data_IF_931583686355
#
_entry.id   IF_931583686355
#
_cell.length_a   1.000
_cell.length_b   1.000
_cell.length_c   1.000
_cell.angle_alpha   90.00
_cell.angle_beta   90.00
_cell.angle_gamma   90.00
#
_symmetry.space_group_name_H-M   'P 1'
#
loop_
_entity.id
_entity.type
_entity.pdbx_description
1 polymer ?
#
# COMPACT_ATOMS: atom_id res chain seq x y z
N UNK A 1 6.38 26.63 3.93
CA UNK A 1 6.10 26.65 5.67
C UNK A 1 6.01 25.43 6.34
N UNK A 2 6.41 25.82 7.40
CA UNK A 2 7.30 24.62 8.33
C UNK A 2 6.77 23.02 8.74
N UNK A 3 6.63 22.25 7.63
CA UNK A 3 6.42 21.50 7.64
C UNK A 3 7.08 20.33 9.27
N UNK A 4 8.23 20.88 9.32
CA UNK A 4 8.88 20.29 10.73
C UNK A 4 8.48 20.77 11.97
N UNK A 5 7.83 21.66 11.95
CA UNK A 5 7.06 22.47 13.29
C UNK A 5 5.93 21.66 13.35
N UNK A 6 4.96 21.21 12.32
CA UNK A 6 3.44 20.65 12.26
C UNK A 6 3.85 18.98 12.90
N UNK A 7 5.09 18.70 12.13
CA UNK A 7 5.64 17.07 12.82
C UNK A 7 5.86 17.24 14.45
N UNK A 8 6.96 18.22 14.52
CA UNK A 8 7.48 17.98 15.91
C UNK A 8 6.15 18.30 16.92
N UNK A 9 5.47 19.06 16.73
CA UNK A 9 3.91 19.19 17.21
C UNK A 9 3.19 17.95 16.86
N UNK A 10 2.85 17.67 16.27
CA UNK A 10 2.21 15.81 15.73
C UNK A 10 2.78 15.12 17.08
N UNK A 11 3.75 14.89 16.86
CA UNK A 11 4.67 13.68 17.43
C UNK A 11 4.66 14.07 19.22
N UNK A 12 5.03 15.32 19.57
CA UNK A 12 4.53 15.54 20.77
C UNK A 12 3.09 15.30 21.32
N UNK A 13 1.90 16.26 20.52
CA UNK A 13 0.44 15.48 21.20
C UNK A 13 0.51 14.03 20.76
N UNK A 14 1.28 13.08 20.09
CA UNK A 14 0.97 11.75 20.28
C UNK A 14 1.79 11.06 21.67
N UNK A 15 2.93 11.65 21.89
CA UNK A 15 3.38 11.52 23.28
C UNK A 15 2.69 11.88 24.18
N UNK A 16 1.52 12.77 24.22
CA UNK A 16 0.78 13.30 25.56
C UNK A 16 -0.67 12.55 25.44
N UNK A 17 -0.90 11.41 24.26
CA UNK A 17 -1.88 10.20 23.98
C UNK A 17 -3.23 11.53 23.52
N UNK A 18 -2.74 12.26 23.04
CA UNK A 18 -4.01 13.38 22.08
C UNK A 18 -3.79 12.78 21.09
N UNK A 19 -5.19 12.74 20.37
CA UNK A 19 -5.54 12.38 19.17
C UNK A 19 -5.11 13.51 18.26
N UNK A 20 -3.89 13.95 17.59
CA UNK A 20 -3.53 14.80 16.36
C UNK A 20 -3.23 14.23 15.26
N UNK A 21 -3.76 13.14 14.69
CA UNK A 21 -3.77 12.93 13.56
C UNK A 21 -4.33 11.22 13.05
N UNK A 22 -4.90 10.66 12.01
CA UNK A 22 -4.97 9.50 11.98
C UNK A 22 -4.27 8.70 11.92
N UNK A 23 -3.85 7.25 12.07
CA UNK A 23 -3.02 6.03 12.19
C UNK A 23 -2.41 6.47 10.69
N UNK A 24 -3.13 6.69 9.49
CA UNK A 24 -2.69 6.59 8.38
C UNK A 24 -1.68 7.73 7.64
N UNK A 25 -2.34 8.90 8.51
CA UNK A 25 -1.35 9.96 8.41
C UNK A 25 0.61 9.76 9.14
N UNK A 26 0.21 8.98 10.35
CA UNK A 26 1.00 8.90 11.00
C UNK A 26 2.41 8.11 10.55
N UNK A 27 2.56 7.41 9.43
CA UNK A 27 3.22 7.01 8.29
C UNK A 27 4.01 7.89 7.66
N UNK A 28 3.33 8.72 7.26
CA UNK A 28 4.38 9.97 6.79
C UNK A 28 5.00 10.73 7.70
N UNK A 29 4.96 10.55 8.71
CA UNK A 29 5.03 11.76 10.10
C UNK A 29 6.10 11.50 10.50
N UNK A 30 6.49 9.61 10.75
CA UNK A 30 7.46 9.38 11.19
C UNK A 30 7.76 7.98 11.04
N UNK A 31 8.68 7.24 10.80
CA UNK A 31 9.27 5.79 10.77
C UNK A 31 8.92 5.12 12.23
N UNK A 32 9.23 6.03 13.32
CA UNK A 32 8.84 4.94 14.66
C UNK A 32 8.20 4.29 15.13
N UNK A 33 8.07 3.28 15.88
CA UNK A 33 6.58 2.11 16.12
C UNK A 33 6.22 2.89 16.43
N UNK A 34 6.77 2.96 18.15
CA UNK A 34 5.91 3.30 19.21
C UNK A 34 5.13 4.64 18.95
N UNK A 35 5.66 5.49 18.53
CA UNK A 35 4.57 6.85 18.10
C UNK A 35 3.37 6.16 17.09
N UNK A 36 3.66 5.21 16.37
CA UNK A 36 2.46 5.04 15.05
C UNK A 36 1.56 3.75 16.32
N UNK A 37 2.29 3.11 17.22
CA UNK A 37 1.32 2.16 17.72
C UNK A 37 0.35 3.25 18.65
N UNK A 38 0.89 4.33 19.28
CA UNK A 38 0.67 5.42 19.83
C UNK A 38 -0.67 5.75 19.53
N UNK A 39 -0.26 6.67 18.53
CA UNK A 39 -1.27 7.18 17.37
C UNK A 39 -2.23 6.60 17.15
N UNK A 40 -2.42 4.71 16.91
CA UNK A 40 -3.25 4.19 16.53
C UNK A 40 -4.39 3.63 17.57
N UNK A 41 -3.54 3.55 18.73
CA UNK A 41 -4.58 3.14 19.90
C UNK A 41 -5.28 4.63 20.38
N UNK A 42 -4.84 5.24 20.57
CA UNK A 42 -5.69 7.07 20.50
C UNK A 42 -6.58 7.34 19.89
N UNK A 43 -6.33 6.99 18.15
CA UNK A 43 -7.24 7.42 17.34
C UNK A 43 -8.23 6.18 17.39
N UNK A 44 -7.58 5.14 17.61
CA UNK A 44 -8.74 4.17 17.96
C UNK A 44 -10.06 4.24 19.03
N UNK A 45 -9.47 4.20 20.34
CA UNK A 45 -10.18 5.03 21.68
C UNK A 45 -11.18 6.25 21.47
N UNK A 46 -10.52 7.25 20.79
CA UNK A 46 -11.13 8.36 20.44
C UNK A 46 -12.31 8.40 19.56
N UNK A 47 -12.24 7.64 18.68
CA UNK A 47 -12.90 7.22 17.68
C UNK A 47 -14.38 6.12 18.23
N UNK A 48 -13.86 4.98 18.97
CA UNK A 48 -15.70 4.54 19.75
C UNK A 48 -15.66 5.35 20.64
N UNK A 49 -15.47 6.25 21.08
CA UNK A 49 -16.26 7.37 22.04
C UNK A 49 -17.47 7.84 21.30
N UNK A 50 -17.04 7.79 19.94
CA UNK A 50 -18.58 8.85 18.92
C UNK A 50 -19.09 7.71 18.60
N UNK A 51 -19.16 6.44 18.66
CA UNK A 51 -19.55 5.48 17.93
C UNK A 51 -21.06 4.67 18.77
N UNK A 52 -21.57 4.81 18.18
CA UNK A 52 -23.03 3.95 19.40
C UNK A 52 -23.00 2.42 18.62
N UNK A 53 -22.48 1.70 19.74
CA UNK A 53 -22.25 0.09 19.72
C UNK A 53 -23.69 0.12 20.81
N UNK A 54 -24.61 -0.45 19.89
CA UNK A 54 -25.75 -0.67 20.85
C UNK A 54 -25.59 -1.94 20.46
N UNK A 55 -25.38 -3.00 20.36
CA UNK A 55 -25.01 -4.55 20.27
C UNK A 55 -24.15 -5.41 20.02
N UNK A 56 -23.69 -5.89 20.81
CA UNK A 56 -22.26 -5.95 21.10
C UNK A 56 -22.48 -8.02 20.82
N UNK A 57 -21.90 -8.33 19.75
CA UNK A 57 -22.00 -9.83 20.11
C UNK A 57 -21.06 -10.84 20.80
N UNK A 58 -21.10 -11.91 21.28
CA UNK A 58 -20.22 -12.41 22.18
C UNK A 58 -20.22 -14.31 21.71
N UNK A 59 -19.12 -14.71 21.44
CA UNK A 59 -19.32 -16.34 20.75
C UNK A 59 -18.50 -17.04 22.41
N UNK A 60 -19.37 -18.16 22.70
CA UNK A 60 -18.96 -18.83 23.48
C UNK A 60 -18.21 -20.02 23.10
N UNK A 61 -18.84 -20.58 21.83
CA UNK A 61 -18.29 -21.61 20.96
C UNK A 61 -18.36 -20.94 19.66
N UNK A 62 -17.01 -21.59 18.67
CA UNK A 62 -17.12 -21.54 17.30
C UNK A 62 -18.04 -22.10 16.72
N UNK A 63 -18.60 -21.32 15.62
CA UNK A 63 -19.90 -22.49 14.74
C UNK A 63 -19.17 -23.67 14.02
N UNK A 64 -20.03 -24.56 14.19
CA UNK A 64 -19.62 -25.99 13.63
C UNK A 64 -20.00 -26.03 11.96
N UNK A 65 -19.27 -25.47 11.22
CA UNK A 65 -19.84 -25.59 9.81
C UNK A 65 -18.87 -26.71 8.85
N UNK A 66 -19.42 -27.27 8.16
CA UNK A 66 -18.67 -28.22 7.10
C UNK A 66 -17.43 -27.33 6.62
N UNK A 67 -17.50 -26.18 6.06
CA UNK A 67 -16.95 -25.19 5.50
C UNK A 67 -16.90 -23.64 6.14
N UNK A 68 -15.66 -23.27 6.27
CA UNK A 68 -15.82 -22.45 7.70
C UNK A 68 -15.98 -21.05 6.63
N UNK A 69 -17.08 -20.13 6.77
CA UNK A 69 -17.04 -19.05 6.21
C UNK A 69 -16.27 -17.94 6.58
N UNK A 70 -16.03 -17.26 5.59
CA UNK A 70 -14.63 -16.12 5.24
C UNK A 70 -15.44 -14.69 4.81
N UNK A 71 -15.46 -13.81 5.29
CA UNK A 71 -16.29 -12.54 4.68
C UNK A 71 -14.87 -11.70 4.52
N UNK A 72 -14.52 -11.06 3.34
CA UNK A 72 -13.92 -10.06 2.95
C UNK A 72 -14.71 -8.65 2.82
N UNK A 73 -14.28 -7.86 3.85
CA UNK A 73 -15.27 -6.71 4.04
C UNK A 73 -14.21 -5.14 3.41
N UNK A 74 -15.20 -4.78 2.15
CA UNK A 74 -14.20 -3.24 1.88
C UNK A 74 -15.52 -2.28 1.57
N UNK A 75 -15.12 -1.24 1.35
CA UNK A 75 -15.85 -0.45 0.01
C UNK A 75 -15.35 -0.43 -1.02
N UNK A 76 -14.14 -1.16 -1.60
CA UNK A 76 -12.50 -1.14 -2.93
C UNK A 76 -13.62 -2.16 -3.35
N UNK A 77 -14.67 -3.09 -3.48
CA UNK A 77 -14.67 -3.59 -4.48
C UNK A 77 -15.24 -2.97 -6.20
N UNK A 78 -13.90 -2.11 -6.12
CA UNK A 78 -14.51 -1.43 -7.48
C UNK A 78 -13.47 -1.16 -8.41
N UNK A 79 -13.07 -0.31 -8.67
CA UNK A 79 -11.81 -0.19 -9.54
C UNK A 79 -10.90 0.82 -8.87
N UNK A 80 -10.06 -0.20 -8.08
CA UNK A 80 -9.33 0.77 -6.80
C UNK A 80 -8.36 -0.33 -6.67
N UNK A 81 -6.58 -0.01 -5.95
CA UNK A 81 -5.72 -0.45 -6.24
C UNK A 81 -5.90 -1.55 -5.53
N UNK A 82 -6.41 -2.15 -4.40
CA UNK A 82 -6.93 -3.11 -3.56
C UNK A 82 -7.21 -4.42 -4.46
N UNK A 83 -8.47 -4.07 -5.00
CA UNK A 83 -9.52 -5.21 -6.13
C UNK A 83 -7.81 -5.69 -7.08
N UNK A 84 -7.21 -4.46 -7.86
CA UNK A 84 -6.19 -5.14 -8.42
C UNK A 84 -5.29 -5.72 -8.42
N UNK A 85 -4.83 -6.11 -6.66
CA UNK A 85 -4.10 -7.03 -5.66
C UNK A 85 -4.58 -8.15 -5.88
N UNK A 86 -5.83 -7.79 -5.07
CA UNK A 86 -6.24 -9.09 -4.34
C UNK A 86 -7.11 -9.90 -5.80
N UNK A 87 -7.98 -9.52 -6.69
CA UNK A 87 -8.63 -10.60 -7.55
C UNK A 87 -8.18 -11.45 -7.74
N UNK A 88 -6.95 -12.15 -8.34
CA UNK A 88 -6.48 -12.75 -8.58
C UNK A 88 -6.59 -13.99 -7.21
N UNK A 89 -5.94 -13.61 -6.03
CA UNK A 89 -6.45 -14.36 -4.99
C UNK A 89 -7.92 -14.69 -4.81
N UNK A 90 -8.77 -13.68 -5.37
CA UNK A 90 -9.95 -14.11 -5.07
C UNK A 90 -10.76 -15.41 -6.24
N UNK A 91 -10.20 -15.50 -7.28
CA UNK A 91 -10.60 -16.44 -8.57
C UNK A 91 -9.68 -17.65 -7.87
N UNK A 92 -8.65 -17.34 -7.28
CA UNK A 92 -8.20 -19.15 -6.75
C UNK A 92 -8.18 -19.58 -5.16
N UNK A 93 -9.92 -18.92 -4.84
CA UNK A 93 -10.30 -19.61 -3.34
C UNK A 93 -10.56 -20.84 -3.85
N UNK A 94 -10.39 -21.88 -2.46
CA UNK A 94 -10.88 -23.07 -2.63
C UNK A 94 -12.06 -23.07 -1.85
N UNK A 95 -13.23 -23.00 -2.46
CA UNK A 95 -14.28 -23.57 -2.27
C UNK A 95 -15.19 -24.47 -2.00
N UNK A 96 -14.19 -25.65 -2.17
CA UNK A 96 -13.94 -26.99 -1.79
C UNK A 96 -14.06 -27.13 0.07
N UNK A 97 -13.42 -26.51 0.48
CA UNK A 97 -12.57 -26.01 1.57
C UNK A 97 -13.29 -24.96 2.89
N UNK A 98 -13.42 -23.88 2.26
CA UNK A 98 -14.23 -22.69 2.34
C UNK A 98 -15.31 -21.89 2.20
N UNK A 99 -16.47 -21.49 2.59
CA UNK A 99 -17.41 -20.57 1.40
C UNK A 99 -16.93 -19.21 1.98
N UNK A 100 -16.86 -18.19 0.69
CA UNK A 100 -16.46 -16.72 1.01
C UNK A 100 -17.59 -16.25 0.24
N UNK A 101 -17.70 -15.27 1.47
CA UNK A 101 -18.24 -13.67 1.05
C UNK A 101 -17.86 -12.37 0.95
N UNK A 102 -18.05 -11.72 0.09
CA UNK A 102 -17.77 -10.11 -0.15
C UNK A 102 -18.91 -9.27 0.72
N UNK A 103 -18.72 -8.52 1.16
CA UNK A 103 -19.39 -7.59 2.02
C UNK A 103 -19.10 -6.21 1.68
N UNK A 104 -19.45 -5.73 0.44
CA UNK A 104 -19.61 -4.29 -0.07
C UNK A 104 -20.13 -2.82 0.76
N UNK A 105 -19.52 -2.51 1.62
CA UNK A 105 -20.18 -1.36 1.59
C UNK A 105 -20.22 -0.21 0.75
N UNK A 106 -19.54 -0.05 -0.52
CA UNK A 106 -19.41 0.88 -1.26
C UNK A 106 -21.06 1.75 -1.48
N UNK A 107 -20.86 2.98 -1.99
CA UNK A 107 -22.22 3.71 -2.51
C UNK A 107 -21.82 3.58 -3.69
N UNK A 108 -20.82 3.27 -4.45
CA UNK A 108 -20.32 3.21 -6.05
C UNK A 108 -21.02 1.65 -6.69
N UNK A 109 -21.44 1.55 -7.25
CA UNK A 109 -21.92 0.65 -8.46
C UNK A 109 -21.52 1.17 -10.05
N UNK A 110 -19.92 0.18 -10.40
CA UNK A 110 -19.32 0.84 -11.38
C UNK A 110 -19.34 -0.28 -12.14
N UNK A 111 -19.67 -0.02 -13.66
CA UNK A 111 -19.37 -1.23 -14.85
C UNK A 111 -17.78 -1.64 -15.32
N UNK A 112 -17.24 -1.29 -14.72
CA UNK A 112 -15.68 -1.65 -14.98
C UNK A 112 -15.16 -2.92 -14.56
N UNK A 113 -14.13 -3.37 -16.13
CA UNK A 113 -13.80 -4.85 -15.81
C UNK A 113 -13.47 -5.70 -14.75
N UNK A 114 -12.31 -4.98 -13.59
CA UNK A 114 -11.94 -5.08 -12.65
C UNK A 114 -13.10 -5.08 -11.42
N UNK A 115 -14.21 -4.42 -11.66
CA UNK A 115 -15.51 -4.99 -10.51
C UNK A 115 -16.63 -6.09 -11.14
N UNK A 116 -16.81 -6.41 -12.65
CA UNK A 116 -17.47 -7.14 -12.61
C UNK A 116 -16.50 -9.02 -12.59
N UNK A 117 -15.25 -8.40 -12.45
CA UNK A 117 -14.24 -9.65 -12.27
C UNK A 117 -14.35 -10.18 -11.43
N UNK A 118 -14.18 -9.37 -10.19
CA UNK A 118 -14.23 -9.32 -8.53
C UNK A 118 -15.73 -9.77 -8.26
N UNK A 119 -16.68 -9.25 -8.70
CA UNK A 119 -17.98 -9.94 -8.42
C UNK A 119 -18.40 -11.21 -8.64
N UNK A 120 -17.55 -11.69 -9.56
CA UNK A 120 -17.72 -12.94 -10.54
C UNK A 120 -17.28 -14.01 -9.58
N UNK A 121 -16.26 -13.90 -8.70
CA UNK A 121 -15.29 -14.59 -7.58
C UNK A 121 -15.91 -14.74 -6.76
N UNK A 122 -17.08 -14.11 -5.84
CA UNK A 122 -17.89 -14.35 -4.92
C UNK A 122 -18.99 -15.13 -5.27
N UNK A 123 -20.10 -16.67 -5.16
CA UNK A 123 -21.04 -16.48 -5.15
C UNK A 123 -22.08 -15.84 -4.11
N UNK A 124 -21.29 -15.42 -2.43
CA UNK A 124 -22.11 -14.59 -2.19
C UNK A 124 -21.87 -12.99 -2.22
N UNK A 125 -22.13 -12.27 -2.73
CA UNK A 125 -21.69 -11.05 -3.15
C UNK A 125 -22.57 -10.19 -2.22
N UNK A 126 -22.54 -9.63 -1.33
CA UNK A 126 -23.36 -8.58 -0.44
C UNK A 126 -23.42 -7.23 -0.78
N UNK A 127 -24.25 -6.38 -1.22
CA UNK A 127 -24.22 -4.78 -1.50
C UNK A 127 -24.89 -3.95 -0.14
N UNK A 128 -24.10 -3.75 0.85
CA UNK A 128 -24.75 -3.00 1.66
C UNK A 128 -24.40 -1.59 2.31
N UNK A 129 -23.68 -0.60 1.24
CA UNK A 129 -23.83 0.50 1.40
C UNK A 129 -24.84 1.24 1.78
N UNK A 130 -25.84 1.09 1.56
CA UNK A 130 -27.09 1.68 2.33
C UNK A 130 -27.19 1.21 3.99
N UNK A 131 -26.78 0.27 4.20
CA UNK A 131 -26.98 -0.01 5.85
C UNK A 131 -25.79 0.70 6.65
N UNK A 132 -26.65 0.61 7.94
CA UNK A 132 -25.86 1.56 9.39
C UNK A 132 -24.84 0.55 9.69
N UNK A 133 -23.91 0.57 10.29
CA UNK A 133 -22.61 -0.18 10.62
C UNK A 133 -23.39 -1.26 11.68
N UNK A 134 -24.36 -1.08 12.37
CA UNK A 134 -24.68 -1.96 13.45
C UNK A 134 -25.77 -3.08 12.29
N UNK A 135 -26.37 -2.60 11.07
CA UNK A 135 -27.05 -3.73 10.62
C UNK A 135 -26.37 -4.65 9.75
N UNK A 136 -24.77 -3.51 9.52
CA UNK A 136 -23.78 -4.57 8.66
C UNK A 136 -23.23 -5.75 9.60
N UNK A 137 -23.22 -5.29 10.87
CA UNK A 137 -22.66 -6.27 11.47
C UNK A 137 -23.65 -7.65 11.95
N UNK A 138 -25.03 -7.09 12.41
CA UNK A 138 -25.95 -8.07 12.31
C UNK A 138 -26.51 -9.06 11.23
N UNK A 139 -26.19 -8.24 9.94
CA UNK A 139 -26.18 -9.17 9.00
C UNK A 139 -24.86 -10.70 8.60
N UNK A 140 -23.33 -9.93 9.04
CA UNK A 140 -22.44 -10.41 9.25
C UNK A 140 -22.84 -11.69 10.38
N UNK A 141 -23.36 -11.18 11.33
CA UNK A 141 -23.59 -12.59 12.57
C UNK A 141 -24.45 -13.48 12.13
N UNK A 142 -25.76 -12.66 11.43
CA UNK A 142 -26.90 -13.32 11.07
C UNK A 142 -26.02 -14.70 9.89
N UNK A 143 -25.53 -14.08 8.94
CA UNK A 143 -24.38 -15.25 7.91
C UNK A 143 -23.82 -15.98 8.57
N UNK A 144 -23.42 -16.05 10.20
CA UNK A 144 -22.63 -17.07 10.64
C UNK A 144 -21.17 -16.71 9.94
N UNK A 145 -20.69 -15.62 9.99
CA UNK A 145 -19.43 -15.88 9.16
C UNK A 145 -18.48 -15.97 10.55
N UNK A 146 -17.56 -16.98 10.52
CA UNK A 146 -16.17 -17.50 11.12
C UNK A 146 -15.36 -16.50 11.13
N UNK A 147 -14.90 -16.20 9.75
CA UNK A 147 -13.46 -14.89 10.00
C UNK A 147 -14.24 -13.87 9.09
N UNK A 148 -14.03 -13.10 9.67
CA UNK A 148 -13.88 -11.63 9.26
C UNK A 148 -13.11 -10.77 9.28
N UNK A 149 -12.71 -10.24 7.69
CA UNK A 149 -11.39 -10.13 6.76
C UNK A 149 -11.40 -8.35 6.63
N UNK A 150 -11.67 -7.14 7.21
CA UNK A 150 -10.88 -5.95 6.63
C UNK A 150 -9.78 -5.58 5.96
N UNK A 151 -10.35 -5.13 5.21
CA UNK A 151 -9.23 -4.51 3.77
C UNK A 151 -9.25 -3.46 3.79
N UNK A 152 -9.63 -2.71 4.95
CA UNK A 152 -9.43 -1.05 4.77
C UNK A 152 -8.73 -0.36 5.75
N UNK A 153 -8.89 -1.16 7.34
CA UNK A 153 -8.14 -0.45 8.20
C UNK A 153 -8.49 1.10 8.31
N UNK A 154 -7.77 2.21 8.52
CA UNK A 154 -8.07 3.41 8.09
C UNK A 154 -7.61 4.41 7.15
N UNK A 155 -7.95 3.54 6.10
CA UNK A 155 -7.60 4.67 5.04
C UNK A 155 -8.96 4.89 4.32
N UNK A 156 -8.68 5.95 3.43
CA UNK A 156 -10.45 6.88 3.40
C UNK A 156 -11.40 5.98 3.39
N UNK A 157 -12.72 6.38 3.61
CA UNK A 157 -13.91 5.66 3.17
C UNK A 157 -14.35 4.56 4.36
N UNK A 158 -12.85 3.99 5.64
CA UNK A 158 -13.18 3.02 6.61
C UNK A 158 -14.60 3.22 7.30
N UNK A 159 -15.08 2.33 7.37
CA UNK A 159 -16.09 1.36 8.15
C UNK A 159 -16.03 0.77 9.27
N UNK A 160 -14.47 0.64 9.55
CA UNK A 160 -14.10 -0.50 10.35
C UNK A 160 -14.50 -0.77 11.99
N UNK A 161 -15.85 0.59 12.43
CA UNK A 161 -16.63 0.19 13.24
C UNK A 161 -17.47 -0.53 13.18
N UNK A 162 -17.93 -1.01 12.11
CA UNK A 162 -18.61 -2.71 11.77
C UNK A 162 -17.92 -3.83 12.91
N UNK A 163 -16.77 -3.87 12.80
CA UNK A 163 -15.92 -4.83 13.52
C UNK A 163 -15.83 -4.55 15.25
N UNK A 164 -16.25 -3.53 15.35
CA UNK A 164 -16.21 -3.09 17.15
C UNK A 164 -17.63 -4.01 17.62
N UNK A 165 -18.82 -3.87 16.63
CA UNK A 165 -19.87 -4.91 17.33
C UNK A 165 -19.56 -6.45 17.21
N UNK A 166 -18.11 -6.63 17.49
CA UNK A 166 -17.66 -8.26 17.30
C UNK A 166 -18.81 -9.11 16.66
N UNK A 167 -19.33 -8.76 15.03
CA UNK A 167 -20.12 -9.95 14.27
C UNK A 167 -19.75 -10.62 14.17
N UNK A 168 -18.09 -11.29 14.25
CA UNK A 168 -17.53 -12.61 14.16
C UNK A 168 -16.28 -13.00 15.31
N UNK A 169 -16.53 -14.17 15.21
CA UNK A 169 -15.55 -14.62 16.42
C UNK A 169 -14.14 -14.57 16.30
N UNK A 170 -13.44 -14.40 14.79
CA UNK A 170 -12.22 -14.34 14.41
C UNK A 170 -12.43 -12.61 13.22
N UNK A 171 -11.76 -11.67 13.82
CA UNK A 171 -11.66 -10.21 13.02
C UNK A 171 -9.99 -10.34 12.79
N UNK A 172 -10.35 -9.91 11.78
CA UNK A 172 -8.59 -9.94 10.88
C UNK A 172 -8.21 -8.86 10.04
N UNK A 173 -7.10 -8.09 10.35
CA UNK A 173 -7.04 -6.79 9.27
C UNK A 173 -6.02 -7.28 8.41
N UNK A 174 -6.19 -7.04 6.95
CA UNK A 174 -5.43 -7.24 5.79
C UNK A 174 -5.06 -6.37 4.38
N UNK A 175 -3.84 -6.06 4.34
CA UNK A 175 -3.71 -5.03 2.87
C UNK A 175 -3.87 -3.87 3.16
N UNK A 176 -4.99 -3.00 3.33
CA UNK A 176 -5.33 -1.65 3.14
C UNK A 176 -4.96 -0.81 4.02
N UNK A 177 -4.47 -1.33 5.53
CA UNK A 177 -3.57 -0.69 6.45
C UNK A 177 -1.94 -1.08 6.23
N UNK A 178 -1.42 -0.19 6.41
CA UNK A 178 0.32 -0.83 6.73
C UNK A 178 0.67 -0.83 7.85
N UNK A 179 0.03 -1.11 9.09
CA UNK A 179 0.46 -1.22 10.51
C UNK A 179 -0.97 -1.79 11.52
N UNK A 180 -0.35 -1.52 12.65
CA UNK A 180 -1.84 -1.90 13.84
C UNK A 180 -3.08 -1.28 13.62
N UNK A 181 -4.25 -1.43 13.88
CA UNK A 181 -4.93 -0.56 13.96
C UNK A 181 -5.75 -0.13 15.65
N UNK A 182 -4.45 -0.87 16.16
CA UNK A 182 -4.27 -0.47 17.82
C UNK A 182 -5.99 -0.51 18.02
N UNK A 183 -6.78 -1.55 17.89
CA UNK A 183 -8.01 -1.58 18.70
C UNK A 183 -7.52 -3.28 19.57
N UNK A 184 -9.08 -2.96 20.30
CA UNK A 184 -9.02 -4.36 20.85
C UNK A 184 -9.89 -5.39 20.37
N UNK A 185 -10.53 -5.28 19.62
CA UNK A 185 -11.86 -5.65 18.51
C UNK A 185 -11.20 -6.25 17.11
N UNK A 186 -9.69 -5.95 16.92
CA UNK A 186 -9.18 -6.87 15.82
C UNK A 186 -8.37 -7.96 16.15
N UNK A 187 -8.38 -8.89 16.55
CA UNK A 187 -7.74 -10.25 16.58
C UNK A 187 -6.55 -10.61 15.90
N UNK A 188 -6.08 -10.60 14.71
CA UNK A 188 -5.16 -10.58 14.00
C UNK A 188 -4.87 -9.77 12.70
N UNK A 189 -3.71 -9.46 12.48
CA UNK A 189 -3.31 -8.96 11.22
C UNK A 189 -2.39 -9.49 10.69
N UNK A 190 -2.62 -9.61 9.45
CA UNK A 190 -1.97 -10.52 8.13
C UNK A 190 -0.65 -9.60 7.68
N UNK A 191 0.87 -10.14 7.96
CA UNK A 191 2.14 -9.39 7.51
C UNK A 191 3.31 -10.85 6.63
N UNK A 192 4.14 -10.14 6.53
CA UNK A 192 5.45 -11.18 6.29
C UNK A 192 6.59 -11.01 7.51
N UNK A 193 7.60 -11.52 7.63
CA UNK A 193 8.81 -11.29 8.39
C UNK A 193 9.75 -10.38 7.88
N UNK A 194 9.69 -9.89 6.85
CA UNK A 194 10.12 -8.49 6.23
C UNK A 194 10.11 -7.71 7.09
N UNK A 195 9.16 -7.46 6.45
CA UNK A 195 7.67 -6.26 6.51
C UNK A 195 7.63 -6.21 8.40
N UNK A 196 7.79 -7.24 9.16
CA UNK A 196 8.05 -6.82 10.70
C UNK A 196 8.49 -7.95 11.46
N UNK A 197 9.55 -8.07 11.45
CA UNK A 197 10.37 -8.39 12.00
C UNK A 197 10.02 -8.96 13.66
N UNK A 198 10.24 -10.31 14.25
CA UNK A 198 9.60 -10.79 15.45
C UNK A 198 9.80 -9.97 16.74
N UNK A 199 11.09 -9.17 17.02
CA UNK A 199 11.32 -7.87 17.87
C UNK A 199 10.59 -7.15 17.45
N UNK A 200 9.70 -6.71 16.35
CA UNK A 200 9.12 -5.72 16.59
C UNK A 200 6.83 -6.30 16.37
N UNK A 201 6.86 -7.29 16.78
CA UNK A 201 5.60 -7.85 17.01
C UNK A 201 5.02 -7.39 18.31
N UNK A 202 5.23 -6.70 19.07
CA UNK A 202 5.44 -5.48 20.60
C UNK A 202 4.36 -4.10 20.18
N UNK A 203 4.86 -3.80 19.05
CA UNK A 203 3.83 -2.69 18.50
C UNK A 203 2.98 -2.50 17.65
N UNK A 204 2.30 -3.86 17.73
CA UNK A 204 1.27 -4.10 17.02
C UNK A 204 -0.17 -4.85 18.50
N UNK A 205 -1.27 -4.12 18.55
CA UNK A 205 -2.50 -4.90 19.32
C UNK A 205 -2.68 -5.92 18.77
N UNK A 206 -2.81 -6.28 17.61
CA UNK A 206 -3.03 -7.67 17.01
C UNK A 206 -2.18 -8.44 17.16
N UNK A 207 -2.47 -10.04 17.11
CA UNK A 207 -1.49 -10.97 16.99
C UNK A 207 -1.11 -11.47 15.65
N UNK A 208 0.11 -11.78 14.91
CA UNK A 208 0.41 -11.30 14.07
C UNK A 208 0.30 -12.82 13.00
N UNK A 209 -0.10 -13.00 11.98
CA UNK A 209 0.34 -13.98 10.82
C UNK A 209 1.06 -13.68 10.08
N UNK A 210 2.53 -14.16 9.91
CA UNK A 210 3.56 -13.84 9.39
C UNK A 210 3.06 -14.88 7.75
N UNK A 211 3.03 -14.42 6.69
CA UNK A 211 3.31 -14.93 5.98
C UNK A 211 4.49 -15.37 5.05
N UNK A 212 5.13 -16.32 4.64
CA UNK A 212 6.07 -16.75 4.01
C UNK A 212 6.67 -16.37 2.75
N UNK A 213 7.47 -15.20 2.29
CA UNK A 213 7.57 -14.26 1.08
C UNK A 213 7.12 -13.33 1.75
N UNK A 214 6.10 -12.24 0.34
CA UNK A 214 5.73 -11.09 0.63
C UNK A 214 4.42 -11.16 1.08
N UNK A 215 3.93 -10.42 1.86
CA UNK A 215 2.59 -10.28 2.60
C UNK A 215 1.38 -9.91 1.21
N UNK A 216 2.26 -9.08 0.48
CA UNK A 216 1.14 -8.39 -0.63
C UNK A 216 0.61 -9.68 -1.63
N UNK A 217 -0.73 -9.53 -1.96
CA UNK A 217 -1.48 -10.21 -3.25
C UNK A 217 -1.07 -9.39 -4.22
N UNK A 218 -0.36 -9.94 -5.06
CA UNK A 218 -0.79 -9.34 -6.82
C UNK A 218 -1.77 -10.47 -8.12
N UNK A 219 -2.07 -9.72 -8.95
CA UNK A 219 -2.98 -10.10 -9.58
C UNK A 219 -2.15 -10.85 -11.00
N UNK A 220 -2.03 -12.29 -11.09
CA UNK A 220 -1.46 -12.66 -12.32
C UNK A 220 -1.87 -12.48 -13.34
N UNK A 221 -3.18 -12.42 -13.74
CA UNK A 221 -3.73 -12.45 -14.81
C UNK A 221 -3.85 -10.67 -15.90
N UNK A 222 -3.30 -9.72 -14.90
CA UNK A 222 -3.13 -8.34 -14.86
C UNK A 222 -2.90 -8.29 -16.70
N UNK A 223 -3.39 -8.02 -17.68
CA UNK A 223 -2.85 -7.42 -19.03
C UNK A 223 -1.81 -6.55 -18.60
N UNK A 224 -0.43 -7.15 -19.29
CA UNK A 224 0.79 -6.40 -19.65
C UNK A 224 0.74 -5.74 -20.47
N UNK A 225 0.49 -4.31 -20.57
CA UNK A 225 0.16 -3.16 -21.90
C UNK A 225 1.58 -3.56 -22.47
N UNK A 226 1.44 -3.10 -24.39
CA UNK A 226 2.57 -2.66 -24.82
C UNK A 226 3.25 -1.73 -24.60
N UNK A 227 4.63 -1.27 -24.62
CA UNK A 227 5.31 -0.41 -25.04
C UNK A 227 4.66 1.14 -25.28
N UNK A 228 4.74 2.12 -24.44
CA UNK A 228 4.36 3.38 -25.39
C UNK A 228 5.68 4.29 -25.55
N UNK A 229 5.87 5.06 -26.34
CA UNK A 229 7.14 5.83 -26.45
C UNK A 229 6.85 7.05 -25.55
N UNK A 230 8.28 7.41 -25.65
CA UNK A 230 8.31 8.84 -24.12
C UNK A 230 7.47 10.07 -25.18
N UNK A 231 7.41 10.04 -26.28
CA UNK A 231 6.46 10.83 -26.52
C UNK A 231 5.42 11.24 -26.63
N UNK A 232 4.61 10.20 -26.67
CA UNK A 232 3.51 10.17 -25.68
C UNK A 232 2.54 10.89 -24.64
N UNK A 233 4.09 11.04 -23.30
CA UNK A 233 3.85 11.35 -22.50
C UNK A 233 4.93 13.00 -22.31
N UNK A 234 4.98 13.38 -23.36
CA UNK A 234 5.62 14.71 -23.34
C UNK A 234 7.25 14.57 -22.98
N UNK A 235 7.88 12.82 -22.56
CA UNK A 235 8.93 13.11 -22.45
C UNK A 235 9.90 12.60 -23.39
N UNK A 236 11.19 13.77 -22.76
CA UNK A 236 12.22 13.89 -24.03
C UNK A 236 13.25 12.51 -24.43
N UNK A 237 13.18 11.91 -25.44
CA UNK A 237 13.87 11.01 -25.75
C UNK A 237 15.05 10.12 -25.13
N UNK A 238 16.14 11.39 -25.15
CA UNK A 238 17.65 11.45 -24.43
C UNK A 238 17.83 11.48 -23.37
N UNK A 239 16.56 11.88 -22.55
CA UNK A 239 17.42 12.13 -21.15
C UNK A 239 17.15 10.61 -20.40
N UNK A 240 17.54 10.89 -19.13
CA UNK A 240 17.55 9.60 -18.11
C UNK A 240 16.78 9.86 -17.58
N UNK A 241 15.44 9.14 -17.16
CA UNK A 241 14.27 9.35 -16.74
C UNK A 241 13.96 8.67 -14.92
N UNK A 242 14.05 9.55 -13.94
CA UNK A 242 13.64 9.46 -12.77
C UNK A 242 12.65 9.36 -12.45
N UNK A 243 11.68 8.24 -12.14
CA UNK A 243 10.14 8.54 -11.71
C UNK A 243 9.82 8.23 -10.19
N UNK A 244 8.94 8.88 -9.53
CA UNK A 244 8.32 8.54 -8.50
C UNK A 244 6.91 8.90 -8.66
N UNK A 245 6.11 7.69 -8.75
CA UNK A 245 4.34 7.80 -9.01
C UNK A 245 3.31 7.47 -7.76
N UNK A 246 4.23 8.20 -6.51
CA UNK A 246 3.96 7.70 -5.26
C UNK A 246 2.76 8.97 -4.90
N UNK A 247 1.71 9.18 -4.57
CA UNK A 247 1.33 10.47 -3.83
C UNK A 247 2.09 11.28 -3.02
N UNK A 248 1.70 12.61 -3.28
CA UNK A 248 2.76 13.68 -2.57
C UNK A 248 3.01 13.76 -1.27
N UNK A 249 2.49 13.49 -0.34
CA UNK A 249 1.64 13.32 1.06
C UNK A 249 3.03 12.22 1.36
N UNK A 250 3.51 11.57 0.70
CA UNK A 250 4.49 10.80 1.04
C UNK A 250 5.63 11.36 0.78
N UNK A 251 5.86 12.39 -0.46
CA UNK A 251 7.28 12.73 -0.43
C UNK A 251 7.75 13.72 0.49
N UNK A 252 8.58 13.36 1.16
CA UNK A 252 8.97 14.18 2.34
C UNK A 252 10.56 14.91 2.02
N UNK A 253 10.68 16.34 2.23
CA UNK A 253 11.45 17.45 2.12
C UNK A 253 12.88 16.94 2.15
N UNK A 254 13.23 16.10 3.00
CA UNK A 254 14.67 15.29 2.93
C UNK A 254 14.86 14.24 1.86
N UNK A 255 14.19 13.98 1.64
CA UNK A 255 13.92 12.57 0.36
C UNK A 255 14.02 13.45 -1.35
N UNK A 256 13.07 14.49 -0.90
CA UNK A 256 12.92 15.36 -2.13
C UNK A 256 14.47 16.43 -2.50
N UNK A 257 14.91 16.59 -1.55
CA UNK A 257 16.86 17.24 -1.34
C UNK A 257 17.59 15.99 -2.05
N UNK A 258 17.59 14.88 -1.39
CA UNK A 258 18.27 13.86 -2.16
C UNK A 258 18.37 13.73 -3.22
N UNK A 259 16.62 13.56 -3.38
CA UNK A 259 16.42 13.34 -4.88
C UNK A 259 17.07 14.56 -6.25
N UNK A 260 16.76 15.69 -5.29
CA UNK A 260 17.59 17.05 -6.25
C UNK A 260 19.28 16.56 -6.32
N UNK A 261 20.02 16.12 -4.92
CA UNK A 261 21.44 15.68 -5.36
C UNK A 261 21.86 14.46 -6.85
N UNK A 262 20.96 13.40 -6.74
CA UNK A 262 20.89 12.53 -7.49
C UNK A 262 20.38 13.50 -9.18
N UNK A 263 19.41 13.86 -9.41
CA UNK A 263 19.42 15.03 -10.11
C UNK A 263 20.91 15.89 -11.03
N UNK A 264 21.40 16.33 -10.04
CA UNK A 264 22.35 17.28 -10.03
C UNK A 264 23.43 16.07 -10.51
N UNK A 265 23.97 15.54 -10.11
CA UNK A 265 25.27 13.85 -10.23
C UNK A 265 24.66 13.69 -12.24
N UNK A 266 23.49 13.90 -12.39
CA UNK A 266 23.36 13.87 -14.12
C UNK A 266 22.58 14.60 -14.73
N UNK A 267 23.42 15.66 -15.10
CA UNK A 267 22.77 16.55 -16.19
C UNK A 267 21.56 16.92 -17.23
N UNK A 268 21.89 15.74 -17.51
CA UNK A 268 20.82 15.27 -18.59
C UNK A 268 19.76 14.12 -18.51
N UNK A 269 19.09 14.68 -17.34
CA UNK A 269 18.57 13.37 -16.17
C UNK A 269 17.17 14.94 -16.37
N UNK A 270 15.87 13.86 -15.74
CA UNK A 270 14.42 14.92 -15.09
C UNK A 270 14.23 14.11 -14.58
N UNK A 271 13.28 14.34 -13.27
CA UNK A 271 12.08 13.42 -12.60
C UNK A 271 11.07 13.61 -13.17
N UNK A 272 10.33 12.12 -13.25
CA UNK A 272 8.66 12.27 -13.50
C UNK A 272 8.05 11.92 -12.11
N UNK A 273 7.13 12.94 -12.26
CA UNK A 273 6.16 13.08 -10.57
C UNK A 273 4.72 12.94 -11.16
N UNK A 274 3.94 11.99 -9.75
CA UNK A 274 2.43 12.23 -10.35
C UNK A 274 1.69 13.86 -10.31
N UNK A 275 1.11 14.04 -11.29
CA UNK A 275 0.14 15.38 -10.70
C UNK A 275 -0.47 14.94 -9.28
N UNK A 276 -0.34 16.73 -9.02
CA UNK A 276 -1.21 16.76 -7.50
C UNK A 276 -1.84 18.22 -7.64
N UNK A 277 -1.86 18.67 -6.24
CA UNK A 277 -2.27 20.43 -5.78
C UNK A 277 -1.64 21.28 -6.22
N UNK A 278 -1.77 22.49 -7.06
CA UNK A 278 -0.72 23.23 -7.68
C UNK A 278 0.10 23.95 -6.36
N UNK A 279 -0.56 23.70 -5.39
CA UNK A 279 0.07 24.73 -4.13
C UNK A 279 1.65 23.19 -3.77
N UNK A 280 1.08 21.97 -4.17
CA UNK A 280 2.11 21.29 -3.46
C UNK A 280 3.35 21.30 -4.79
N UNK A 281 2.74 20.63 -5.91
CA UNK A 281 3.42 21.39 -7.12
C UNK A 281 4.32 22.67 -7.42
N UNK A 282 4.21 23.82 -6.74
CA UNK A 282 4.93 24.99 -6.40
C UNK A 282 5.92 25.32 -5.44
N UNK A 283 5.30 24.22 -4.29
CA UNK A 283 6.71 23.98 -3.45
C UNK A 283 7.92 22.95 -3.70
N UNK A 284 7.13 22.24 -4.38
CA UNK A 284 7.94 20.87 -4.85
C UNK A 284 9.48 22.05 -6.02
N UNK A 285 8.73 22.94 -7.05
CA UNK A 285 9.31 23.44 -8.00
C UNK A 285 10.21 24.27 -7.22
N UNK A 286 10.02 25.61 -5.90
CA UNK A 286 10.75 26.15 -5.35
C UNK A 286 11.09 25.62 -4.52
N UNK A 287 11.84 24.35 -4.43
CA UNK A 287 12.79 23.69 -3.56
C UNK A 287 13.91 23.41 -4.61
N UNK A 288 13.11 22.74 -6.08
CA UNK A 288 13.84 21.99 -6.70
C UNK A 288 14.81 23.42 -7.28
N UNK A 289 14.33 24.61 -7.56
CA UNK A 289 15.13 25.83 -8.13
C UNK A 289 15.92 26.71 -6.95
N UNK A 290 15.91 26.55 -5.70
CA UNK A 290 16.45 26.69 -4.77
C UNK A 290 17.69 25.40 -4.64
N UNK A 291 17.59 24.31 -4.96
CA UNK A 291 19.16 23.60 -5.23
C UNK A 291 19.51 23.20 -6.84
N UNK A 292 19.15 24.47 -7.49
CA UNK A 292 19.75 24.55 -8.67
C UNK A 292 18.92 23.74 -10.22
N UNK A 293 17.74 23.00 -9.74
CA UNK A 293 17.45 21.94 -10.66
C UNK A 293 16.15 23.29 -11.31
N UNK A 294 16.09 23.27 -13.08
CA UNK A 294 15.73 24.36 -13.33
C UNK A 294 14.11 23.42 -13.56
N UNK A 295 13.04 24.28 -13.91
CA UNK A 295 11.18 23.92 -13.66
C UNK A 295 11.09 22.90 -14.80
N UNK A 296 12.41 22.28 -16.14
CA UNK A 296 11.77 22.07 -17.29
C UNK A 296 12.17 20.33 -17.21
N UNK A 297 13.07 20.34 -15.98
CA UNK A 297 13.82 18.52 -15.48
C UNK A 297 12.57 18.86 -14.50
N UNK A 298 11.94 19.02 -14.00
CA UNK A 298 10.36 18.17 -13.12
C UNK A 298 9.69 18.47 -13.75
N UNK A 299 8.71 17.55 -14.45
CA UNK A 299 7.56 16.90 -15.13
C UNK A 299 6.35 16.31 -14.39
N UNK A 300 5.37 16.75 -14.19
CA UNK A 300 4.11 16.23 -13.70
C UNK A 300 3.42 15.82 -14.71
N UNK A 301 2.93 14.49 -14.38
CA UNK A 301 1.64 13.47 -15.25
C UNK A 301 0.17 13.63 -14.60
N UNK A 302 -0.86 13.59 -15.45
CA UNK A 302 -2.21 13.51 -14.56
C UNK A 302 -1.88 11.79 -14.25
N UNK A 303 -2.81 12.27 -13.35
CA UNK A 303 -3.82 10.36 -13.51
C UNK A 303 -4.42 10.26 -14.37
N UNK A 304 -4.11 8.65 -14.55
CA UNK A 304 -4.44 8.01 -15.74
C UNK A 304 -5.27 6.60 -15.45
N UNK A 305 -5.89 5.79 -16.76
CA UNK A 305 -6.49 4.67 -15.82
C UNK A 305 -5.40 3.77 -15.17
N UNK A 306 -5.70 3.05 -14.66
CA UNK A 306 -4.51 1.82 -14.04
C UNK A 306 -4.04 1.00 -15.24
N UNK A 307 -4.57 0.92 -16.03
CA UNK A 307 -3.80 0.54 -17.39
C UNK A 307 -2.62 1.10 -18.03
N UNK A 308 -3.13 2.58 -18.26
CA UNK A 308 -2.18 3.47 -18.86
C UNK A 308 -0.87 3.94 -17.53
N UNK A 309 -1.62 3.99 -16.29
CA UNK A 309 -0.68 4.30 -15.34
C UNK A 309 0.65 2.96 -15.53
N UNK A 310 -0.07 1.70 -15.58
CA UNK A 310 1.22 0.75 -15.77
C UNK A 310 2.38 0.93 -16.84
N UNK A 311 0.86 1.43 -17.94
CA UNK A 311 2.21 1.43 -19.16
C UNK A 311 3.10 2.47 -19.34
N UNK A 312 2.34 3.46 -19.08
CA UNK A 312 3.60 4.76 -18.69
C UNK A 312 5.21 4.54 -17.85
N UNK A 313 4.71 3.73 -17.02
CA UNK A 313 5.93 3.06 -16.14
C UNK A 313 7.28 3.11 -16.73
N UNK A 314 7.15 2.32 -17.97
CA UNK A 314 8.04 1.79 -19.03
C UNK A 314 8.66 2.74 -19.31
N UNK A 315 8.49 3.97 -19.43
CA UNK A 315 9.47 5.31 -19.99
C UNK A 315 10.00 5.77 -19.22
N UNK A 316 9.97 5.19 -17.94
CA UNK A 316 11.20 5.46 -17.11
C UNK A 316 12.32 4.77 -16.99
N UNK A 317 13.26 5.19 -16.50
CA UNK A 317 14.62 4.60 -16.20
C UNK A 317 14.95 3.84 -14.56
N UNK A 318 14.25 4.59 -13.79
CA UNK A 318 14.94 4.88 -12.87
C UNK A 318 13.55 4.84 -11.53
N UNK A 319 12.78 3.82 -10.72
CA UNK A 319 12.10 4.63 -9.79
C UNK A 319 13.12 5.04 -8.84
N UNK A 320 12.70 6.09 -7.86
CA UNK A 320 13.05 6.93 -6.42
C UNK A 320 11.85 6.18 -5.83
N UNK A 321 12.34 5.45 -4.80
CA UNK A 321 10.94 5.06 -3.49
C UNK A 321 10.93 6.20 -2.69
N UNK A 322 9.94 6.52 -2.21
CA UNK A 322 9.94 7.56 -0.58
C UNK A 322 10.02 6.52 0.12
N UNK A 323 10.13 8.25 1.36
CA UNK A 323 10.40 7.44 2.43
C UNK A 323 9.93 8.69 4.23
N UNK A 324 9.36 8.74 4.95
CA UNK A 324 9.07 6.94 5.65
C UNK A 324 7.84 6.14 4.74
N UNK A 325 7.04 6.59 4.17
CA UNK A 325 5.96 5.83 3.42
C UNK A 325 6.49 5.04 1.83
N UNK A 326 6.88 3.99 1.92
CA UNK A 326 7.15 3.55 0.74
C UNK A 326 6.45 3.90 -0.13
N UNK A 327 6.45 3.16 -1.42
CA UNK A 327 5.84 2.63 -2.39
C UNK A 327 5.41 1.08 -1.91
N UNK A 328 3.57 0.90 -2.24
CA UNK A 328 3.05 -0.09 -2.19
C UNK A 328 2.80 -1.18 -3.47
N UNK A 329 1.62 -0.72 -4.20
CA UNK A 329 1.13 -1.06 -5.41
C UNK A 329 2.61 -0.40 -6.72
N UNK A 330 2.89 0.75 -6.21
CA UNK A 330 3.75 1.22 -6.98
C UNK A 330 4.68 0.52 -7.16
N UNK A 331 5.10 -0.10 -6.25
CA UNK A 331 6.53 -1.04 -6.01
C UNK A 331 6.41 -2.07 -6.84
N UNK A 332 5.60 -2.92 -6.59
CA UNK A 332 4.69 -4.17 -7.12
C UNK A 332 4.17 -4.11 -9.10
N UNK A 333 4.04 -3.22 -9.00
CA UNK A 333 3.51 -2.08 -10.50
C UNK A 333 4.88 -2.12 -11.55
N UNK A 334 6.19 -1.23 -10.81
CA UNK A 334 7.13 -0.67 -11.44
C UNK A 334 7.77 -2.22 -11.65
N UNK A 335 7.72 -3.27 -10.64
CA UNK A 335 8.97 -4.47 -10.63
C UNK A 335 8.38 -5.06 -11.91
N UNK A 336 7.15 -5.32 -11.76
CA UNK A 336 6.14 -6.12 -12.58
C UNK A 336 6.81 -5.59 -14.51
N UNK A 337 6.87 -4.17 -14.54
CA UNK A 337 7.27 -3.86 -15.74
C UNK A 337 8.80 -3.61 -16.04
N UNK A 338 9.63 -4.19 -14.81
CA UNK A 338 10.85 -4.04 -14.98
C UNK A 338 11.76 -3.17 -14.90
N UNK A 339 11.13 -2.07 -14.26
CA UNK A 339 11.87 -0.57 -13.55
C UNK A 339 12.53 -1.24 -12.01
N UNK A 340 13.89 -1.10 -12.33
CA UNK A 340 14.63 -0.47 -10.89
C UNK A 340 13.88 0.25 -10.00
N UNK A 341 13.72 -0.03 -8.99
CA UNK A 341 13.16 0.94 -7.71
C UNK A 341 14.19 0.86 -6.78
N UNK A 342 14.94 2.02 -6.25
CA UNK A 342 15.76 2.38 -4.87
C UNK A 342 14.88 2.67 -3.97
N UNK A 343 14.85 1.96 -3.14
CA UNK A 343 14.23 1.83 -1.49
C UNK A 343 14.75 1.96 -0.61
N UNK A 344 14.32 3.20 0.29
CA UNK A 344 15.05 2.52 1.52
C UNK A 344 14.12 2.04 2.79
N UNK A 345 14.65 0.97 3.55
CA UNK A 345 14.11 0.25 4.53
C UNK A 345 14.34 0.61 6.07
N UNK A 346 13.34 1.53 6.65
CA UNK A 346 13.15 1.64 7.72
C UNK A 346 12.58 0.71 8.82
N UNK A 347 12.08 1.32 9.52
CA UNK A 347 11.42 -0.03 11.12
C UNK A 347 9.85 0.07 10.93
N UNK A 348 9.39 0.84 10.35
CA UNK A 348 7.85 0.69 10.24
C UNK A 348 6.96 -0.14 8.95
N UNK A 349 6.14 -0.66 9.31
CA UNK A 349 5.30 -1.48 8.19
C UNK A 349 5.35 -0.82 7.08
N UNK A 350 5.45 0.69 6.93
CA UNK A 350 5.01 1.36 5.64
C UNK A 350 6.25 1.72 5.20
N UNK A 351 7.77 1.76 6.08
CA UNK A 351 8.77 1.50 5.55
C UNK A 351 9.61 0.99 4.77
N UNK A 352 8.85 -0.31 5.12
CA UNK A 352 9.49 -1.71 4.32
C UNK A 352 9.06 -2.39 3.27
N UNK A 353 8.03 -2.15 2.73
CA UNK A 353 7.22 -2.38 1.66
C UNK A 353 7.85 -2.70 0.39
N UNK A 354 8.40 -1.74 0.20
CA UNK A 354 9.27 -1.64 -0.93
C UNK A 354 10.38 -3.03 -1.03
N UNK A 355 11.06 -3.03 0.30
CA UNK A 355 11.74 -3.80 0.52
C UNK A 355 11.50 -5.13 0.69
N UNK A 356 10.33 -5.36 0.86
CA UNK A 356 9.60 -6.85 1.02
C UNK A 356 9.40 -7.19 -0.02
N UNK A 357 8.63 -6.42 -1.19
CA UNK A 357 8.93 -6.89 -2.66
C UNK A 357 10.07 -7.05 -3.23
N UNK A 358 11.05 -6.45 -3.07
CA UNK A 358 12.26 -6.54 -3.62
C UNK A 358 13.04 -7.84 -3.42
N UNK A 359 12.95 -8.09 -1.69
CA UNK A 359 13.76 -9.29 -1.14
C UNK A 359 12.62 -10.63 -1.61
N UNK A 360 11.51 -10.70 -2.04
CA UNK A 360 10.77 -11.12 -2.75
C UNK A 360 11.03 -11.95 -4.31
N UNK A 361 11.24 -10.97 -5.08
CA UNK A 361 11.79 -11.24 -6.63
C UNK A 361 13.15 -11.38 -6.58
N UNK A 362 13.83 -11.11 -5.25
CA UNK A 362 14.94 -11.65 -5.24
C UNK A 362 16.31 -10.46 -5.61
N UNK A 363 15.60 -9.29 -5.68
CA UNK A 363 16.80 -7.89 -5.87
C UNK A 363 17.12 -7.27 -4.83
N UNK A 364 17.65 -7.33 -3.74
CA UNK A 364 18.05 -7.30 -2.82
C UNK A 364 19.03 -5.69 -2.90
N UNK A 365 19.81 -5.64 -3.72
CA UNK A 365 20.85 -4.93 -4.35
C UNK A 365 20.28 -3.63 -4.41
N UNK A 366 18.99 -3.70 -4.77
CA UNK A 366 17.83 -2.15 -4.78
C UNK A 366 17.62 -1.91 -3.40
N UNK A 367 17.93 -2.55 -2.01
CA UNK A 367 17.28 -2.19 -0.77
C UNK A 367 18.64 -1.77 0.12
N UNK A 368 18.40 -0.33 0.31
CA UNK A 368 19.00 0.37 1.30
C UNK A 368 18.98 0.76 2.73
N UNK A 369 19.85 0.78 3.45
CA UNK A 369 19.41 0.91 5.19
C UNK A 369 19.81 2.46 5.63
N UNK A 370 20.25 3.23 4.84
CA UNK A 370 20.46 4.88 4.94
C UNK A 370 20.51 5.52 3.68
N UNK A 371 20.01 7.09 3.94
CA UNK A 371 19.89 8.78 2.67
C UNK A 371 20.66 7.60 2.58
N UNK A 372 22.15 7.86 3.04
CA UNK A 372 23.69 8.16 2.01
C UNK A 372 23.45 7.30 0.71
N UNK A 373 23.19 5.57 1.57
CA UNK A 373 23.18 4.40 0.51
C UNK A 373 22.30 4.74 -0.38
N UNK A 374 21.24 5.45 -0.29
CA UNK A 374 20.33 5.54 -1.09
C UNK A 374 20.15 6.53 -2.31
N UNK A 375 21.09 7.39 -1.93
CA UNK A 375 21.62 8.61 -3.06
C UNK A 375 22.83 8.03 -3.63
N UNK A 376 23.51 7.43 -3.37
CA UNK A 376 24.77 6.74 -3.95
C UNK A 376 24.94 6.21 -4.50
N UNK A 377 23.37 4.75 -4.65
CA UNK A 377 22.66 4.00 -5.37
C UNK A 377 21.92 4.31 -6.35
N UNK A 378 21.78 5.32 -6.51
CA UNK A 378 20.52 6.48 -7.45
C UNK A 378 21.52 6.93 -8.04
N UNK A 379 22.47 7.75 -7.37
CA UNK A 379 23.41 8.24 -8.86
C UNK A 379 24.59 7.13 -9.08
N UNK A 380 24.51 6.03 -8.28
CA UNK A 380 25.51 4.42 -9.04
C UNK A 380 24.62 4.22 -10.49
N UNK A 381 23.10 4.35 -10.06
CA UNK A 381 22.53 3.43 -11.31
C UNK A 381 22.11 4.55 -12.28
N UNK A 382 22.08 5.77 -12.30
CA UNK A 382 22.17 6.71 -13.12
C UNK A 382 23.72 6.99 -14.00
N UNK A 383 24.61 6.68 -13.42
CA UNK A 383 25.81 7.24 -14.16
C UNK A 383 26.59 5.57 -15.15
N UNK A 384 25.69 4.71 -14.71
CA UNK A 384 26.52 3.14 -15.06
C UNK A 384 25.26 2.58 -15.46
N UNK A 385 25.08 3.13 -17.04
CA UNK A 385 24.10 2.27 -17.77
C UNK A 385 24.23 0.78 -18.02
N UNK A 386 25.33 -0.11 -17.70
CA UNK A 386 25.44 -1.54 -18.00
C UNK A 386 24.55 -2.01 -16.85
N UNK A 387 25.27 -1.52 -15.71
CA UNK A 387 24.23 -1.67 -14.20
C UNK A 387 23.21 -1.89 -14.26
N UNK A 388 22.71 -0.38 -14.95
CA UNK A 388 20.77 -0.46 -15.04
C UNK A 388 20.52 -1.62 -15.62
N UNK A 389 20.80 -1.36 -17.00
CA UNK A 389 20.45 -2.92 -18.31
C UNK A 389 20.24 -4.06 -17.52
N UNK A 390 21.77 -4.31 -16.68
CA UNK A 390 21.50 -6.36 -16.05
C UNK A 390 20.69 -5.79 -15.20
N UNK A 391 20.25 -4.92 -14.26
CA UNK A 391 19.06 -5.58 -13.23
C UNK A 391 17.53 -4.99 -13.86
N UNK A 392 17.66 -4.14 -15.02
CA UNK A 392 16.42 -4.65 -15.52
C UNK A 392 15.68 -5.43 -16.04
N UNK A 393 17.22 -5.97 -16.72
CA UNK A 393 16.90 -7.80 -17.66
C UNK A 393 16.42 -8.59 -16.28
N UNK A 394 17.50 -8.46 -14.62
CA UNK A 394 17.34 -9.31 -13.83
C UNK A 394 15.98 -8.98 -13.31
N UNK A 395 15.41 -8.27 -13.30
CA UNK A 395 14.05 -8.03 -13.07
C UNK A 395 13.08 -8.72 -13.25
N UNK A 396 13.30 -8.02 -14.91
CA UNK A 396 11.87 -9.20 -15.75
C UNK A 396 11.76 -10.76 -15.62
N UNK A 397 13.56 -11.01 -15.38
CA UNK A 397 13.92 -12.62 -15.62
C UNK A 397 12.76 -13.28 -14.69
N UNK A 398 13.53 -12.32 -13.16
CA UNK A 398 12.97 -12.45 -11.76
C UNK A 398 11.21 -12.35 -11.44
N UNK A 399 10.98 -11.43 -11.98
CA UNK A 399 9.57 -11.08 -11.67
C UNK A 399 8.86 -12.08 -12.40
N UNK A 400 9.24 -12.60 -13.42
CA UNK A 400 8.62 -14.12 -14.20
C UNK A 400 8.06 -15.48 -13.50
N UNK A 401 8.90 -15.15 -12.42
CA UNK A 401 9.23 -16.44 -11.89
C UNK A 401 9.25 -16.55 -10.42
N UNK A 402 9.00 -15.41 -9.87
CA UNK A 402 8.54 -14.72 -8.97
C UNK A 402 6.87 -15.83 -8.28
N UNK A 403 7.40 -15.35 -6.45
CA UNK A 403 6.18 -15.74 -5.86
C UNK A 403 5.23 -15.07 -6.18
N UNK A 404 5.69 -13.57 -5.96
CA UNK A 404 5.36 -12.37 -5.87
C UNK A 404 4.27 -12.22 -6.78
N UNK A 405 4.35 -12.80 -7.81
CA UNK A 405 2.62 -12.71 -9.22
C UNK A 405 2.13 -13.75 -9.62
N UNK A 406 2.66 -15.07 -8.50
CA UNK A 406 1.58 -16.45 -8.90
C UNK A 406 0.52 -16.06 -7.24
N UNK A 407 -0.61 -15.91 -8.42
CA UNK A 407 -1.60 -16.05 -7.12
C UNK A 407 -2.05 -17.23 -6.69
N UNK A 408 -1.71 -18.20 -7.37
CA UNK A 408 -2.30 -19.70 -6.86
C UNK A 408 -1.50 -20.18 -5.61
N UNK A 409 0.00 -19.66 -6.00
CA UNK A 409 0.96 -20.25 -5.04
C UNK A 409 0.66 -19.02 -3.74
N UNK A 410 0.20 -17.98 -3.88
CA UNK A 410 -0.14 -16.95 -2.66
C UNK A 410 -1.56 -17.01 -2.21
N UNK A 411 -2.22 -17.87 -2.94
CA UNK A 411 -4.06 -18.14 -2.25
C UNK A 411 -3.79 -19.22 -1.23
N UNK A 412 -3.22 -20.39 -1.61
CA UNK A 412 -2.66 -21.36 -0.81
C UNK A 412 -1.57 -21.49 0.15
N UNK A 413 -1.35 -20.11 0.56
CA UNK A 413 -0.88 -19.48 1.85
C UNK A 413 -1.27 -19.12 2.75
N UNK A 414 -2.30 -18.49 2.72
CA UNK A 414 -3.41 -17.78 2.78
C UNK A 414 -4.49 -18.61 3.83
#
# INVERSE_FOLDING_TARGET
QNLDHYKKLTLQKISEKKNSCTPFCSFSVTDELEPQKQAAMTYSSERLKKVHIGKKYSFEKNYKHKKPKIAYISSDFHDHATMHLMVGLFENQNNKKFDYHAISYTSKRDSNPITKRVEKTFKNFHHVGNKSNEQIAELINNLEIDIAVDLKGYTYGTRIDILAHRPAPIQVTYIGHPGTTGTNYIDYAIVDNFIVPDKNDKYFTEKLIKLKGCYQATDNKRHLPKPLMRKEFGLPENKFIFCSFNNTYKIQPEMFNIWMDILNSKQNSILWLLDTEDIAKDNLLKIAKSRGITKDRIIFSKKMLITDHIQRQMCADLFLDTFPYNAHTTASDAIRMGIPIVTLAGNSFASRVGASILSCVGIKELITSSTKEYQELGIELAIKPNKLAMLKNRIKASASKSNLFDSYSFTKKL
#
